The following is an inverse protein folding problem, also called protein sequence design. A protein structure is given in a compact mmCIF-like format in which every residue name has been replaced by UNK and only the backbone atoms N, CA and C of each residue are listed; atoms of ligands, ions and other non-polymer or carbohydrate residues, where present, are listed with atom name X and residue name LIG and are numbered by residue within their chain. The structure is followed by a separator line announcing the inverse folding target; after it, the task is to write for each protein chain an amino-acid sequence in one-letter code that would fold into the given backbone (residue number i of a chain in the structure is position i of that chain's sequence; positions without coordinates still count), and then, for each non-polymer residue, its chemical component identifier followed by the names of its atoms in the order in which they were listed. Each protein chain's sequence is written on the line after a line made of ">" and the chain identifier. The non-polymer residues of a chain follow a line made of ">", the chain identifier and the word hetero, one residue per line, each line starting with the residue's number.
data_IF_007031598545
#
_entry.id   IF_007031598545
#
_cell.length_a   1.000
_cell.length_b   1.000
_cell.length_c   1.000
_cell.angle_alpha   90.00
_cell.angle_beta   90.00
_cell.angle_gamma   90.00
#
_symmetry.space_group_name_H-M   'P 1'
#
loop_
_entity.id
_entity.type
_entity.pdbx_description
1 polymer ?
#
# COMPACT_ATOMS: atom_id res chain seq x y z
N UNK A 1 8.82 -15.75 -8.60
CA UNK A 1 8.52 -15.73 -7.81
C UNK A 1 9.77 -14.63 -7.49
N UNK A 2 8.52 -13.51 -6.88
CA UNK A 2 9.05 -12.24 -6.63
C UNK A 2 10.51 -12.39 -5.52
N UNK A 3 11.29 -11.62 -5.72
CA UNK A 3 13.13 -11.62 -5.13
C UNK A 3 12.53 -11.60 -3.57
N UNK A 4 12.87 -11.88 -2.79
CA UNK A 4 12.34 -11.68 -0.76
C UNK A 4 13.23 -10.60 -0.76
N UNK A 5 14.19 -9.88 -1.01
CA UNK A 5 14.31 -8.49 -0.74
C UNK A 5 12.83 -7.30 -1.75
N UNK A 6 12.41 -7.77 -2.22
CA UNK A 6 11.15 -6.67 -3.00
C UNK A 6 10.37 -7.21 -2.39
N UNK A 7 9.84 -8.47 -1.80
CA UNK A 7 8.98 -8.68 -0.57
C UNK A 7 8.91 -8.01 0.31
N UNK A 8 10.08 -7.58 1.39
CA UNK A 8 10.35 -7.24 2.38
C UNK A 8 10.05 -6.35 2.14
N UNK A 9 10.28 -5.23 0.68
CA UNK A 9 10.23 -3.68 1.08
C UNK A 9 8.71 -2.89 0.89
N UNK A 10 8.05 -4.86 0.04
CA UNK A 10 6.50 -4.22 0.22
C UNK A 10 6.21 -4.05 1.58
N UNK A 11 6.25 -5.31 2.34
CA UNK A 11 5.33 -5.66 3.84
C UNK A 11 6.10 -4.08 4.61
N UNK A 12 7.25 -3.33 4.30
CA UNK A 12 7.42 -2.60 5.08
C UNK A 12 6.61 -1.29 4.73
N UNK A 13 6.47 -1.28 3.26
CA UNK A 13 5.93 -0.19 2.74
C UNK A 13 4.05 -0.28 3.34
N UNK A 14 3.30 -1.31 3.37
CA UNK A 14 2.04 -1.71 4.11
C UNK A 14 2.48 -1.38 5.54
N UNK A 15 3.64 -1.47 6.36
CA UNK A 15 3.39 -1.11 7.98
C UNK A 15 3.46 0.06 7.88
N UNK A 16 3.91 1.09 7.17
CA UNK A 16 3.75 2.14 7.14
C UNK A 16 2.68 2.76 6.77
N UNK A 17 1.93 2.66 6.04
CA UNK A 17 0.27 2.55 5.90
C UNK A 17 -0.02 2.54 6.58
N UNK A 18 -0.26 1.63 7.34
CA UNK A 18 -1.08 1.45 8.50
C UNK A 18 -1.00 2.32 9.84
N UNK A 19 0.79 2.84 9.69
CA UNK A 19 0.97 4.10 11.02
C UNK A 19 0.88 5.52 10.24
N UNK A 20 0.16 6.03 9.27
CA UNK A 20 -0.29 6.94 8.51
C UNK A 20 -0.71 7.61 9.16
N UNK A 21 -2.19 7.26 9.97
CA UNK A 21 -2.89 7.41 10.95
C UNK A 21 -2.64 7.84 12.47
N UNK A 22 -0.90 7.19 12.12
CA UNK A 22 -0.79 7.49 14.30
C UNK A 22 -0.76 6.06 14.69
N UNK A 23 -1.69 5.89 14.61
CA UNK A 23 -2.06 4.43 15.29
C UNK A 23 -2.41 3.13 14.42
N UNK A 24 -1.70 1.97 14.11
CA UNK A 24 -2.62 0.79 13.39
C UNK A 24 -3.69 0.35 14.28
N UNK A 25 -4.52 -0.39 13.86
CA UNK A 25 -5.54 -0.67 13.66
C UNK A 25 -5.73 -2.40 14.34
N UNK A 26 -5.80 -2.83 15.34
CA UNK A 26 -6.09 -4.15 15.49
C UNK A 26 -6.27 -5.03 14.14
N UNK A 27 -6.86 -4.87 13.09
CA UNK A 27 -7.53 -5.08 11.46
C UNK A 27 -6.64 -5.40 10.46
N UNK A 28 -5.80 -4.28 10.33
CA UNK A 28 -4.83 -3.82 9.87
C UNK A 28 -3.67 -4.82 10.23
N UNK A 29 -3.22 -4.35 11.56
CA UNK A 29 -2.25 -5.41 12.03
C UNK A 29 -2.19 -6.92 12.22
N UNK A 30 -3.58 -7.41 12.36
CA UNK A 30 -3.86 -8.96 11.77
C UNK A 30 -3.50 -9.46 10.12
N UNK A 31 -3.88 -8.25 9.33
CA UNK A 31 -3.69 -8.33 7.97
C UNK A 31 -2.53 -8.59 7.59
N UNK A 32 -1.66 -7.48 8.09
CA UNK A 32 0.05 -7.47 8.38
C UNK A 32 0.52 -8.48 8.54
N UNK A 33 0.14 -9.20 9.36
CA UNK A 33 0.68 -10.61 10.11
C UNK A 33 0.35 -11.86 8.72
N UNK A 34 -0.91 -11.94 8.80
CA UNK A 34 -1.64 -12.90 7.59
C UNK A 34 -0.20 -12.73 6.15
N UNK A 35 -0.14 -11.43 5.42
CA UNK A 35 0.19 -11.28 4.45
C UNK A 35 2.04 -11.56 4.21
N UNK A 36 2.67 -11.12 5.36
CA UNK A 36 3.76 -11.42 6.25
C UNK A 36 4.52 -12.98 6.08
N UNK A 37 3.34 -13.41 6.77
CA UNK A 37 3.41 -15.52 6.96
C UNK A 37 2.78 -15.67 5.68
N UNK A 38 1.65 -15.98 4.93
CA UNK A 38 1.90 -16.26 3.46
C UNK A 38 3.51 -15.82 2.67
N UNK A 39 4.16 -14.98 3.06
CA UNK A 39 5.06 -14.09 2.19
C UNK A 39 6.37 -15.25 2.83
N UNK A 40 6.09 -15.95 3.89
CA UNK A 40 6.93 -16.44 4.32
C UNK A 40 8.11 -16.03 5.23
N UNK A 41 8.18 -14.10 5.43
CA UNK A 41 8.89 -13.64 5.99
C UNK A 41 8.83 -12.78 7.68
N UNK A 42 8.10 -13.38 7.93
CA UNK A 42 6.98 -13.42 9.22
C UNK A 42 8.52 -12.99 10.23
N UNK A 43 9.17 -13.90 9.94
CA UNK A 43 10.82 -14.38 10.93
C UNK A 43 11.56 -12.78 10.59
N UNK A 44 11.60 -12.35 9.89
CA UNK A 44 12.73 -11.47 8.95
C UNK A 44 12.97 -10.74 10.46
N UNK A 45 14.28 -10.15 10.76
CA UNK A 45 14.70 -9.07 11.83
C UNK A 45 14.28 -8.34 11.62
N UNK A 46 13.86 -7.43 10.37
CA UNK A 46 13.80 -6.34 9.96
C UNK A 46 12.25 -5.63 10.32
N UNK A 47 11.49 -6.52 9.69
CA UNK A 47 10.10 -6.84 9.50
C UNK A 47 9.41 -6.93 10.72
N UNK A 48 9.92 -8.06 11.94
CA UNK A 48 9.15 -8.30 12.88
C UNK A 48 8.99 -6.88 14.00
N UNK A 49 10.03 -6.06 14.29
CA UNK A 49 9.87 -4.92 15.15
C UNK A 49 8.54 -4.08 14.86
N UNK A 50 8.40 -3.77 13.32
CA UNK A 50 7.45 -3.29 12.42
C UNK A 50 6.16 -4.14 12.47
N UNK A 51 5.78 -4.90 12.11
CA UNK A 51 4.70 -6.13 12.32
C UNK A 51 4.12 -5.99 13.64
N UNK A 52 4.73 -6.39 14.74
CA UNK A 52 4.09 -6.21 16.29
C UNK A 52 4.04 -4.88 16.59
N UNK A 53 3.87 -3.34 15.61
CA UNK A 53 4.12 -2.46 16.33
C UNK A 53 4.76 -1.58 17.26
N UNK A 54 6.13 -2.15 17.47
CA UNK A 54 7.08 -2.45 18.49
C UNK A 54 7.79 -0.68 18.06
N UNK A 55 7.55 -0.40 16.47
CA UNK A 55 8.05 0.85 16.51
C UNK A 55 7.26 1.56 15.39
N UNK A 56 6.85 2.57 15.56
CA UNK A 56 6.17 3.43 14.53
C UNK A 56 7.09 4.38 13.64
N UNK A 57 5.96 3.96 12.46
CA UNK A 57 6.66 4.33 11.09
C UNK A 57 6.08 6.00 10.90
N UNK A 58 7.16 6.49 10.62
CA UNK A 58 6.62 8.08 10.51
C UNK A 58 6.08 8.31 9.06
N UNK A 59 5.39 9.39 8.48
CA UNK A 59 4.56 9.64 7.51
C UNK A 59 6.00 9.77 6.07
N UNK A 60 7.07 10.50 6.51
CA UNK A 60 8.39 10.77 6.04
C UNK A 60 9.06 9.22 5.46
N UNK A 61 8.79 8.36 6.64
CA UNK A 61 9.53 7.13 6.40
C UNK A 61 8.84 6.37 5.44
N UNK A 62 7.59 6.11 5.17
CA UNK A 62 6.37 5.76 4.89
C UNK A 62 6.89 6.19 2.92
N UNK A 63 6.58 7.41 2.56
CA UNK A 63 7.34 7.79 1.36
C UNK A 63 8.40 7.68 1.16
N UNK A 64 9.05 7.47 1.99
CA UNK A 64 11.02 7.44 1.34
C UNK A 64 11.04 5.78 1.01
N UNK A 65 10.40 4.76 1.65
CA UNK A 65 9.75 3.55 1.06
C UNK A 65 9.17 3.40 -0.23
N UNK A 66 8.11 4.17 -0.04
CA UNK A 66 7.31 3.97 -1.68
C UNK A 66 8.20 4.51 -2.41
N UNK A 67 8.83 5.64 -2.25
CA UNK A 67 10.17 5.74 -3.56
C UNK A 67 11.39 5.17 -3.68
N UNK A 68 11.92 3.95 -2.64
CA UNK A 68 13.14 3.37 -2.69
C UNK A 68 12.37 2.11 -3.00
N UNK A 69 11.12 2.22 -2.96
CA UNK A 69 10.23 -0.05 -4.09
C UNK A 69 9.99 0.48 -5.51
N UNK A 70 9.88 1.97 -5.86
CA UNK A 70 9.60 2.51 -7.07
C UNK A 70 10.83 2.64 -7.66
N UNK A 71 11.81 3.25 -7.25
CA UNK A 71 12.97 3.47 -8.01
C UNK A 71 13.05 5.03 -8.63
N UNK A 72 13.75 5.22 -9.11
CA UNK A 72 14.26 6.35 -10.32
C UNK A 72 13.28 6.12 -11.49
N UNK A 73 12.98 5.11 -12.00
CA UNK A 73 12.15 4.83 -13.16
C UNK A 73 10.73 3.67 -12.19
N UNK A 74 9.70 4.25 -11.81
CA UNK A 74 8.26 3.67 -11.32
C UNK A 74 7.98 2.75 -12.45
N UNK A 75 7.99 1.43 -12.72
CA UNK A 75 7.30 0.99 -14.07
C UNK A 75 5.48 0.83 -13.84
N UNK A 76 4.92 0.57 -14.30
CA UNK A 76 3.27 0.56 -14.52
C UNK A 76 2.85 -0.71 -13.69
N UNK A 77 3.95 -1.70 -13.98
CA UNK A 77 3.61 -3.33 -13.30
C UNK A 77 3.88 -2.81 -11.43
N UNK A 78 4.74 -1.93 -11.05
CA UNK A 78 5.44 -2.02 -9.69
C UNK A 78 4.32 -0.78 -9.42
N UNK A 79 4.22 -0.26 -9.68
CA UNK A 79 2.76 1.12 -9.18
C UNK A 79 1.62 0.30 -9.06
N UNK A 80 1.22 -0.37 -10.13
CA UNK A 80 0.10 -2.09 -10.00
C UNK A 80 0.25 -2.32 -8.65
N UNK A 81 1.18 -3.37 -8.68
CA UNK A 81 1.51 -3.83 -7.73
C UNK A 81 1.03 -3.53 -6.14
N UNK A 82 1.88 -2.58 -6.31
CA UNK A 82 1.74 -1.52 -4.69
C UNK A 82 0.46 -1.03 -4.75
N UNK A 83 -0.22 -0.53 -5.64
CA UNK A 83 -1.67 0.19 -4.96
C UNK A 83 -2.70 -1.07 -4.87
N UNK A 84 -2.44 -2.61 -5.58
CA UNK A 84 -3.32 -3.72 -5.28
C UNK A 84 -2.85 -4.02 -3.68
N UNK A 85 -1.95 -3.90 -3.46
CA UNK A 85 -1.74 -4.80 -1.76
C UNK A 85 -1.93 -3.21 -0.98
N UNK A 86 -1.59 -2.29 -1.32
CA UNK A 86 -1.81 -0.86 -0.12
C UNK A 86 -3.74 -0.81 -0.50
N UNK A 87 -4.55 -1.43 -1.24
CA UNK A 87 -5.71 -1.15 -1.22
C UNK A 87 -6.34 -2.47 -0.28
N UNK A 88 -5.59 -3.38 -0.54
CA UNK A 88 -5.48 -4.87 0.24
C UNK A 88 -5.53 -4.13 1.86
N UNK A 89 -4.73 -4.17 2.12
CA UNK A 89 -4.68 -3.46 3.49
C UNK A 89 -5.59 -2.42 4.19
N UNK A 90 -5.83 -1.15 3.32
CA UNK A 90 -6.69 -0.29 3.68
C UNK A 90 -8.00 -0.71 3.51
N UNK A 91 -8.63 -1.15 2.70
CA UNK A 91 -9.74 -1.51 3.07
C UNK A 91 -9.83 -3.11 3.71
N UNK A 92 -9.13 -4.04 4.40
CA UNK A 92 -9.11 -4.65 5.17
C UNK A 92 -10.06 -4.76 6.26
N UNK A 93 -9.90 -2.86 7.21
CA UNK A 93 -10.98 -2.87 8.01
C UNK A 93 -12.40 -2.38 7.69
N UNK A 94 -12.67 -1.97 6.45
CA UNK A 94 -13.76 -1.54 5.54
C UNK A 94 -13.70 0.18 5.96
N UNK A 95 -13.03 1.23 6.18
CA UNK A 95 -12.60 2.58 6.38
C UNK A 95 -11.86 2.60 5.86
N UNK A 96 -11.50 3.98 5.04
CA UNK A 96 -10.45 4.49 4.53
C UNK A 96 -9.80 5.69 5.04
N UNK A 97 -8.80 5.67 5.72
CA UNK A 97 -8.10 7.00 6.14
C UNK A 97 -8.17 7.97 5.07
N UNK A 98 -8.00 9.55 5.49
CA UNK A 98 -7.60 10.60 4.48
C UNK A 98 -6.48 10.28 4.37
N UNK A 99 -5.19 9.79 5.03
CA UNK A 99 -4.06 10.13 4.82
C UNK A 99 -3.60 8.72 3.64
N UNK A 100 -4.51 7.64 4.31
CA UNK A 100 -4.19 6.35 3.10
C UNK A 100 -4.57 6.91 1.76
N UNK A 101 -6.25 7.14 1.48
CA UNK A 101 -6.26 7.72 0.25
C UNK A 101 -5.93 8.68 -0.06
N UNK A 102 -5.08 9.44 0.44
CA UNK A 102 -3.62 10.41 -0.13
C UNK A 102 -2.55 9.99 -0.47
N UNK A 103 -2.24 8.81 -0.07
CA UNK A 103 -1.34 7.72 -0.22
C UNK A 103 -1.36 7.08 -1.72
N UNK A 104 -2.84 6.06 -1.76
CA UNK A 104 -3.33 5.82 -2.67
C UNK A 104 -2.96 6.78 -4.23
N UNK A 105 -3.85 7.90 -3.86
CA UNK A 105 -3.76 8.76 -5.16
C UNK A 105 -2.30 9.20 -5.54
N UNK A 106 -0.87 9.45 -4.66
CA UNK A 106 0.17 9.33 -4.65
C UNK A 106 0.83 8.39 -5.58
N UNK A 107 0.78 7.29 -5.55
CA UNK A 107 1.19 5.89 -5.89
C UNK A 107 0.52 5.59 -7.63
N UNK A 108 -0.35 6.22 -7.69
CA UNK A 108 -1.16 6.55 -8.90
C UNK A 108 -0.93 7.70 -9.78
N UNK A 109 -0.68 9.19 -9.22
CA UNK A 109 0.24 9.48 -9.69
C UNK A 109 1.58 9.58 -10.48
N UNK A 110 2.05 8.91 -9.75
CA UNK A 110 3.51 8.17 -9.97
C UNK A 110 3.14 6.81 -11.38
N UNK A 111 2.14 6.58 -11.72
CA UNK A 111 1.84 4.97 -12.34
C UNK A 111 2.53 5.90 -14.13
N UNK A 112 3.41 5.66 -14.85
CA UNK A 112 3.33 6.25 -16.15
C UNK A 112 2.53 5.94 -17.06
N UNK A 113 1.60 5.25 -16.67
CA UNK A 113 0.66 4.44 -17.15
C UNK A 113 -0.89 5.81 -17.31
N UNK A 114 -0.89 6.33 -16.14
CA UNK A 114 -1.50 7.67 -16.03
C UNK A 114 -1.56 8.80 -16.07
N UNK A 115 -0.41 9.01 -16.95
CA UNK A 115 0.25 10.41 -17.30
C UNK A 115 -0.29 10.90 -18.61
N UNK A 116 -1.34 10.07 -19.16
CA UNK A 116 -2.11 11.37 -20.37
C UNK A 116 -2.60 12.73 -19.67
N UNK A 117 -2.16 13.49 -20.62
CA UNK A 117 -2.66 15.02 -20.29
C UNK A 117 -3.63 15.55 -19.85
N UNK A 118 -4.44 15.02 -18.88
CA UNK A 118 -6.03 15.45 -19.05
C UNK A 118 -6.60 15.64 -17.36
N UNK A 119 -6.99 16.31 -16.78
CA UNK A 119 -6.83 17.56 -16.01
C UNK A 119 -7.01 16.17 -14.74
N UNK A 120 -6.79 17.16 -13.74
CA UNK A 120 -6.75 16.36 -12.28
C UNK A 120 -7.61 16.36 -11.66
N UNK A 121 -9.01 16.70 -11.63
CA UNK A 121 -10.21 16.79 -11.26
C UNK A 121 -11.05 15.35 -11.09
N UNK A 122 -11.01 15.03 -12.27
CA UNK A 122 -12.28 13.57 -13.23
C UNK A 122 -11.58 12.38 -12.68
N UNK A 123 -9.65 12.45 -12.86
CA UNK A 123 -9.38 11.09 -12.47
C UNK A 123 -9.29 10.62 -11.09
N UNK A 124 -9.95 11.59 -10.27
CA UNK A 124 -9.48 11.05 -8.82
C UNK A 124 -11.30 10.58 -8.79
N UNK A 125 -12.16 11.29 -9.32
CA UNK A 125 -13.35 10.55 -9.24
C UNK A 125 -13.45 9.42 -9.40
N UNK A 126 -13.34 9.14 -10.89
CA UNK A 126 -12.99 7.99 -11.97
C UNK A 126 -11.85 6.94 -11.05
N UNK A 127 -11.20 7.27 -10.55
CA UNK A 127 -10.40 6.14 -9.90
C UNK A 127 -10.73 5.29 -8.29
N UNK A 128 -11.23 6.55 -7.43
CA UNK A 128 -11.90 6.32 -6.25
C UNK A 128 -13.17 5.49 -7.08
N UNK A 129 -13.78 5.41 -7.96
CA UNK A 129 -15.06 4.53 -8.55
C UNK A 129 -14.23 3.31 -9.29
N UNK A 130 -13.53 3.41 -10.45
CA UNK A 130 -12.61 2.20 -10.21
C UNK A 130 -12.34 1.03 -9.41
N UNK A 131 -11.27 1.60 -8.49
CA UNK A 131 -11.06 0.97 -7.14
C UNK A 131 -12.34 0.41 -6.84
N UNK A 132 -13.22 0.99 -6.59
CA UNK A 132 -14.36 0.78 -5.66
C UNK A 132 -15.58 -0.43 -6.52
N UNK A 133 -15.40 -0.30 -7.81
CA UNK A 133 -16.09 -0.88 -8.70
C UNK A 133 -15.35 -2.90 -8.82
N UNK A 134 -14.21 -2.51 -8.73
CA UNK A 134 -12.90 -3.15 -8.46
C UNK A 134 -13.03 -4.43 -7.69
N UNK A 135 -13.54 -3.57 -6.25
CA UNK A 135 -13.64 -4.52 -5.48
C UNK A 135 -15.18 -5.10 -5.27
N UNK A 136 -15.80 -4.17 -5.38
CA UNK A 136 -17.35 -4.43 -5.10
C UNK A 136 -17.83 -6.47 -6.75
N UNK A 137 -16.97 -6.11 -7.64
CA UNK A 137 -17.01 -6.93 -8.24
C UNK A 137 -16.32 -8.23 -7.38
N UNK A 138 -15.23 -8.09 -6.74
CA UNK A 138 -14.45 -9.15 -5.96
C UNK A 138 -15.54 -9.61 -4.90
N UNK A 139 -16.16 -8.88 -4.31
CA UNK A 139 -17.17 -9.17 -2.85
C UNK A 139 -18.50 -9.80 -3.32
N UNK A 140 -18.62 -9.63 -4.29
CA UNK A 140 -20.16 -10.23 -5.01
C UNK A 140 -19.89 -11.91 -5.54
N UNK A 141 -18.71 -12.36 -5.45
CA UNK A 141 -18.37 -13.65 -6.36
C UNK A 141 -18.11 -14.59 -5.80
#
# INVERSE_FOLDING_TARGET
>A
MLEKPIVIKLIKILVATAWLDGKIQPEEQKYLQKVAQEAGVTDDHELKPLLYGLRPVSKEECYEWVGDYLGSHPTAEACQQLLEELSGLIYSDGDVDAEEAKLLLQVEQLNPQNADPHPVSDSVKSVTQAIQQLYQRWVQN
#
